data_IF_221890376180
#
_entry.id   IF_221890376180
#
_cell.length_a   1.000
_cell.length_b   1.000
_cell.length_c   1.000
_cell.angle_alpha   90.00
_cell.angle_beta   90.00
_cell.angle_gamma   90.00
#
_symmetry.space_group_name_H-M   'P 1'
#
loop_
_entity.id
_entity.type
_entity.pdbx_description
1 polymer ?
#
# COMPACT_ATOMS: atom_id res chain seq x y z
N UNK A 1 15.34 6.60 -18.27
CA UNK A 1 13.92 6.91 -17.83
C UNK A 1 13.27 8.05 -18.36
N UNK A 2 12.07 7.86 -18.60
CA UNK A 2 11.21 8.87 -19.36
C UNK A 2 10.38 9.70 -18.05
N UNK A 3 10.81 11.10 -18.03
CA UNK A 3 9.49 11.84 -17.35
C UNK A 3 8.60 11.70 -18.19
N UNK A 4 7.44 11.05 -17.39
CA UNK A 4 5.94 11.18 -17.95
C UNK A 4 5.39 12.41 -17.39
N UNK A 5 5.28 13.33 -17.83
CA UNK A 5 4.29 14.21 -17.17
C UNK A 5 2.72 13.60 -17.30
N UNK A 6 2.26 13.36 -15.91
CA UNK A 6 1.09 12.42 -15.74
C UNK A 6 0.45 13.84 -15.61
N UNK A 7 -0.86 13.76 -16.24
CA UNK A 7 -2.11 14.57 -15.92
C UNK A 7 -2.20 14.27 -14.46
N UNK A 8 -3.29 14.74 -13.74
CA UNK A 8 -3.67 14.94 -12.35
C UNK A 8 -4.85 13.24 -12.60
N UNK A 9 -5.55 13.83 -13.32
CA UNK A 9 -6.60 12.70 -14.22
C UNK A 9 -6.39 11.03 -13.80
N UNK A 10 -4.78 10.55 -14.01
CA UNK A 10 -4.50 9.28 -14.42
C UNK A 10 -4.31 9.07 -12.91
N UNK A 11 -4.05 9.94 -11.86
CA UNK A 11 -3.47 9.61 -10.79
C UNK A 11 -4.46 8.93 -9.85
N UNK A 12 -4.63 7.84 -8.48
CA UNK A 12 -5.39 7.57 -7.85
C UNK A 12 -4.85 8.10 -6.75
N UNK A 13 -5.77 9.34 -6.52
CA UNK A 13 -5.60 10.42 -5.41
C UNK A 13 -5.29 9.37 -3.74
N UNK A 14 -6.67 8.81 -3.29
CA UNK A 14 -7.23 8.15 -2.37
C UNK A 14 -6.48 6.46 -2.21
N UNK A 15 -5.03 6.51 -1.73
CA UNK A 15 -4.61 5.07 -1.35
C UNK A 15 -4.89 4.03 0.05
N UNK A 16 -4.90 3.74 -0.29
CA UNK A 16 -6.14 3.03 0.95
C UNK A 16 -4.62 2.03 1.69
N UNK A 17 -4.36 2.05 2.80
CA UNK A 17 -3.36 1.75 3.60
C UNK A 17 -4.14 0.22 4.06
N UNK A 18 -5.68 0.75 4.32
CA UNK A 18 -6.35 -0.77 4.44
C UNK A 18 -6.97 -0.63 3.62
N UNK A 19 -6.88 -2.32 2.88
CA UNK A 19 -7.83 -2.53 1.76
C UNK A 19 -9.17 -1.82 1.62
N UNK A 20 -10.22 -2.32 0.53
CA UNK A 20 -11.53 -1.72 0.55
C UNK A 20 -11.47 -3.51 0.62
N UNK A 21 -10.99 -4.44 0.56
CA UNK A 21 -11.40 -6.02 -0.09
C UNK A 21 -11.65 -5.80 1.95
N UNK A 22 -10.76 -5.44 2.23
CA UNK A 22 -10.92 -5.81 3.74
C UNK A 22 -11.84 -5.38 4.54
N UNK A 23 -11.96 -4.03 4.21
CA UNK A 23 -13.08 -3.27 4.93
C UNK A 23 -14.38 -3.54 4.49
N UNK A 24 -14.37 -4.22 3.60
CA UNK A 24 -15.81 -4.96 2.94
C UNK A 24 -16.04 -5.88 4.22
N UNK A 25 -15.28 -6.42 4.87
CA UNK A 25 -16.06 -7.31 5.59
C UNK A 25 -16.48 -7.07 6.58
N UNK A 26 -16.43 -5.81 7.30
CA UNK A 26 -16.61 -5.32 8.14
C UNK A 26 -17.91 -4.61 8.26
N UNK A 27 -18.34 -4.47 6.59
CA UNK A 27 -19.25 -3.26 6.35
C UNK A 27 -20.72 -3.60 6.46
N UNK A 28 -21.48 -2.44 6.72
CA UNK A 28 -23.37 -2.79 6.76
C UNK A 28 -23.28 -2.08 5.06
N UNK A 29 -24.00 -2.71 4.11
CA UNK A 29 -24.47 -2.02 2.77
C UNK A 29 -25.57 -1.44 3.33
N UNK A 30 -25.80 0.20 2.44
CA UNK A 30 -26.70 0.83 2.26
C UNK A 30 -27.00 0.69 0.77
N UNK A 31 -28.47 1.58 0.50
CA UNK A 31 -28.37 2.04 -0.97
C UNK A 31 -27.32 2.70 -1.94
N UNK A 32 -26.72 3.04 -0.82
CA UNK A 32 -25.65 3.92 -1.74
C UNK A 32 -24.54 4.06 -1.63
N UNK A 33 -24.12 3.20 -0.77
CA UNK A 33 -22.42 3.05 -0.36
C UNK A 33 -22.24 1.78 0.98
N UNK A 34 -21.00 1.01 0.60
CA UNK A 34 -20.82 0.66 1.63
C UNK A 34 -20.09 1.34 3.00
N UNK A 35 -20.03 1.37 4.07
CA UNK A 35 -20.01 1.53 5.56
C UNK A 35 -19.47 0.88 6.62
N UNK A 36 -18.68 1.23 7.24
CA UNK A 36 -18.17 1.01 8.79
C UNK A 36 -18.59 1.64 9.83
N UNK A 37 -18.44 1.13 10.99
CA UNK A 37 -18.48 2.01 12.12
C UNK A 37 -17.16 1.94 12.78
N UNK A 38 -16.64 3.61 12.88
CA UNK A 38 -15.54 4.12 13.60
C UNK A 38 -15.66 4.29 14.60
N UNK A 39 -15.01 4.19 15.30
CA UNK A 39 -14.46 5.08 17.06
C UNK A 39 -13.64 5.93 16.82
N UNK A 40 -12.93 7.33 16.54
CA UNK A 40 -11.71 7.89 16.03
C UNK A 40 -11.54 7.89 17.74
N UNK A 41 -10.25 8.08 17.75
CA UNK A 41 -9.21 8.00 19.00
C UNK A 41 -9.57 9.19 19.96
N UNK A 42 -10.47 10.24 19.44
CA UNK A 42 -10.54 11.46 20.18
C UNK A 42 -12.46 11.39 20.34
N UNK A 43 -13.19 10.19 19.78
CA UNK A 43 -14.10 10.15 19.79
C UNK A 43 -14.72 8.76 20.98
N UNK A 44 -15.81 9.38 21.97
CA UNK A 44 -16.23 8.26 22.52
C UNK A 44 -17.67 7.56 21.63
N UNK A 45 -18.24 7.87 20.60
CA UNK A 45 -19.01 7.80 19.95
C UNK A 45 -19.10 6.82 18.40
N UNK A 46 -19.00 5.90 18.26
CA UNK A 46 -19.07 5.19 16.75
C UNK A 46 -20.13 6.05 15.90
N UNK A 47 -19.31 6.43 14.44
CA UNK A 47 -20.05 7.27 13.22
C UNK A 47 -20.04 6.04 12.08
N UNK A 48 -20.74 6.34 11.29
CA UNK A 48 -20.98 5.56 9.97
C UNK A 48 -19.73 6.32 9.53
N UNK A 49 -19.11 5.86 8.39
CA UNK A 49 -17.90 6.15 7.32
C UNK A 49 -17.90 5.30 6.34
N UNK A 50 -17.94 5.97 5.07
CA UNK A 50 -18.26 4.95 3.91
C UNK A 50 -16.43 4.35 3.64
N UNK A 51 -16.42 3.29 3.64
CA UNK A 51 -15.30 2.97 3.10
C UNK A 51 -13.93 3.42 2.29
N UNK A 52 -14.68 3.74 1.23
CA UNK A 52 -13.79 5.27 0.37
C UNK A 52 -13.32 6.51 0.94
N UNK A 53 -13.71 6.81 2.20
CA UNK A 53 -13.16 7.87 2.93
C UNK A 53 -12.25 7.58 4.27
N UNK A 54 -12.26 6.01 4.81
CA UNK A 54 -11.23 5.83 5.95
C UNK A 54 -9.97 4.97 5.33
N UNK A 55 -9.22 4.72 6.07
CA UNK A 55 -7.70 3.99 6.18
C UNK A 55 -7.05 4.47 4.50
N UNK A 56 -7.44 5.72 4.64
CA UNK A 56 -6.51 6.58 3.34
C UNK A 56 -5.96 7.49 3.07
N UNK A 57 -5.06 7.69 2.78
CA UNK A 57 -4.48 9.27 2.48
C UNK A 57 -4.16 9.84 0.94
N UNK A 58 -4.32 11.02 0.25
CA UNK A 58 -3.49 11.66 -0.88
C UNK A 58 -2.33 10.96 -1.07
N UNK A 59 -2.02 10.16 -2.06
CA UNK A 59 -1.13 9.98 -2.87
C UNK A 59 -0.15 9.22 -1.56
N UNK A 60 -0.84 8.78 -0.43
CA UNK A 60 0.50 7.65 -0.29
C UNK A 60 1.92 7.25 -0.11
N UNK A 61 1.49 6.11 -1.90
CA UNK A 61 2.49 5.61 -1.78
C UNK A 61 3.56 6.22 -2.97
N UNK A 62 2.78 7.71 -3.59
CA UNK A 62 3.16 8.24 -4.90
C UNK A 62 4.70 9.09 -3.77
N UNK A 63 5.37 8.65 -4.93
CA UNK A 63 6.63 10.39 -4.73
C UNK A 63 6.23 11.60 -5.69
N UNK A 64 6.19 12.45 -4.46
CA UNK A 64 5.91 13.46 -5.76
C UNK A 64 7.05 14.63 -5.74
N UNK A 65 7.22 14.91 -6.53
CA UNK A 65 8.86 16.63 -6.57
C UNK A 65 7.81 17.84 -7.82
N UNK A 66 8.09 18.55 -7.24
CA UNK A 66 8.01 19.61 -8.07
C UNK A 66 9.19 20.10 -8.77
N UNK A 67 8.79 20.29 -10.14
CA UNK A 67 10.27 20.42 -11.14
C UNK A 67 10.16 21.95 -11.38
N UNK A 68 11.79 22.41 -10.85
CA UNK A 68 11.83 23.73 -10.60
C UNK A 68 11.62 24.68 -11.35
N UNK A 69 11.32 24.74 -12.71
CA UNK A 69 11.69 25.53 -13.38
C UNK A 69 9.75 25.58 -14.25
N UNK A 70 9.36 24.30 -14.78
CA UNK A 70 7.73 24.51 -15.21
C UNK A 70 7.00 24.35 -13.67
N UNK A 71 7.57 24.25 -12.43
CA UNK A 71 6.79 24.56 -11.16
C UNK A 71 5.58 23.39 -11.33
N UNK A 72 5.85 22.05 -11.95
CA UNK A 72 4.31 21.19 -11.79
C UNK A 72 4.91 20.36 -10.91
N UNK A 73 4.16 19.31 -10.84
CA UNK A 73 4.02 18.24 -10.09
C UNK A 73 4.96 17.29 -10.84
N UNK A 74 5.63 16.67 -10.29
CA UNK A 74 6.02 15.58 -11.38
C UNK A 74 6.48 14.30 -10.28
N UNK A 75 5.92 12.89 -10.78
CA UNK A 75 5.57 11.42 -10.23
C UNK A 75 6.80 10.84 -10.34
N UNK A 76 7.34 10.17 -9.84
CA UNK A 76 8.40 9.07 -10.05
C UNK A 76 7.88 7.81 -11.08
N UNK A 77 6.80 7.30 -10.22
CA UNK A 77 5.91 6.41 -11.11
C UNK A 77 4.64 6.32 -10.44
N UNK A 78 3.73 7.01 -10.81
CA UNK A 78 2.13 7.17 -10.65
C UNK A 78 1.61 5.92 -10.35
N UNK A 79 0.74 5.67 -8.72
CA UNK A 79 -0.08 4.46 -9.06
C UNK A 79 0.96 3.39 -9.34
N UNK A 80 2.39 3.31 -9.28
CA UNK A 80 3.12 1.58 -9.44
C UNK A 80 2.88 0.70 -7.98
N UNK A 81 3.11 1.63 -6.84
CA UNK A 81 2.78 0.87 -5.63
C UNK A 81 1.72 0.45 -5.46
N UNK A 82 0.59 1.29 -5.37
CA UNK A 82 -1.03 1.10 -5.30
C UNK A 82 -1.53 0.11 -6.11
N UNK A 83 -1.21 -0.01 -7.74
CA UNK A 83 -1.00 -0.83 -8.81
C UNK A 83 -0.68 -2.40 -8.06
N UNK A 84 0.33 -2.82 -7.48
CA UNK A 84 1.35 -4.25 -7.04
C UNK A 84 0.73 -4.50 -6.27
N UNK A 85 -0.45 -4.14 -5.21
CA UNK A 85 -1.64 -4.58 -4.37
C UNK A 85 -2.96 -5.15 -4.99
N UNK A 86 -3.24 -4.76 -6.05
CA UNK A 86 -4.67 -4.88 -6.51
C UNK A 86 -4.63 -7.06 -6.89
N UNK A 87 -3.65 -7.19 -7.02
CA UNK A 87 -3.82 -8.79 -7.42
C UNK A 87 -4.15 -9.81 -6.06
N UNK A 88 -3.50 -9.11 -5.58
CA UNK A 88 -3.39 -9.84 -4.14
C UNK A 88 -4.69 -9.03 -2.96
N UNK A 89 -4.93 -8.03 -3.25
CA UNK A 89 -6.78 -7.75 -2.81
C UNK A 89 -7.68 -8.68 -3.40
N UNK A 90 -7.58 -8.89 -4.79
CA UNK A 90 -8.50 -10.25 -5.55
C UNK A 90 -8.45 -11.69 -4.94
N UNK A 91 -7.38 -11.54 -4.82
CA UNK A 91 -7.25 -13.21 -4.48
C UNK A 91 -7.57 -12.99 -3.03
N UNK A 92 -7.17 -12.29 -1.93
CA UNK A 92 -7.67 -12.33 -0.61
C UNK A 92 -9.37 -12.34 -0.96
N UNK A 93 -9.84 -11.34 -1.74
CA UNK A 93 -11.74 -11.27 -1.40
C UNK A 93 -12.19 -12.68 -1.88
N UNK A 94 -11.51 -13.29 -3.33
CA UNK A 94 -12.05 -14.72 -3.60
C UNK A 94 -12.31 -16.06 -2.42
N UNK A 95 -10.40 -15.56 -1.38
CA UNK A 95 -10.45 -16.74 -0.77
C UNK A 95 -11.35 -16.26 0.68
N UNK A 96 -11.46 -15.03 1.01
CA UNK A 96 -12.67 -14.67 2.43
C UNK A 96 -14.20 -15.52 1.52
N UNK A 97 -14.33 -14.98 0.55
CA UNK A 97 -15.70 -15.29 -0.58
C UNK A 97 -15.61 -16.98 -0.09
N UNK A 98 -14.86 -17.50 -0.18
CA UNK A 98 -14.86 -18.96 -0.10
C UNK A 98 -14.71 -19.14 1.20
N UNK A 99 -14.44 -18.53 1.74
CA UNK A 99 -14.92 -19.37 3.35
C UNK A 99 -15.73 -18.62 4.32
N UNK A 100 -16.52 -17.60 3.65
CA UNK A 100 -17.34 -17.30 4.29
C UNK A 100 -18.91 -17.73 3.78
N UNK A 101 -18.75 -18.27 2.72
CA UNK A 101 -19.96 -19.22 1.69
C UNK A 101 -19.56 -20.70 2.88
N UNK A 102 -18.49 -21.25 2.82
CA UNK A 102 -18.22 -22.63 3.47
C UNK A 102 -19.06 -22.66 5.09
N UNK A 103 -18.88 -21.49 5.62
CA UNK A 103 -18.85 -21.15 6.91
C UNK A 103 -20.62 -21.07 7.40
N UNK A 104 -21.35 -20.61 6.10
CA UNK A 104 -22.85 -20.58 5.99
C UNK A 104 -23.18 -21.71 6.67
N UNK A 105 -23.02 -22.52 5.71
CA UNK A 105 -23.60 -24.14 5.88
C UNK A 105 -22.71 -25.17 6.73
N UNK A 106 -21.72 -24.75 7.02
CA UNK A 106 -20.88 -25.89 7.62
C UNK A 106 -19.98 -25.49 8.71
N UNK A 107 -19.03 -25.61 10.17
CA UNK A 107 -18.19 -25.07 10.81
C UNK A 107 -16.99 -25.51 10.24
N UNK A 108 -16.80 -26.57 9.20
CA UNK A 108 -15.49 -26.89 8.44
C UNK A 108 -15.46 -25.89 7.39
N UNK A 109 -13.77 -25.69 6.95
CA UNK A 109 -13.62 -25.25 5.45
C UNK A 109 -12.25 -25.98 5.32
N UNK A 110 -12.07 -26.30 4.20
CA UNK A 110 -10.50 -26.44 3.46
C UNK A 110 -10.24 -25.53 2.69
N UNK A 111 -8.59 -25.03 2.75
CA UNK A 111 -8.29 -23.98 2.01
C UNK A 111 -6.79 -24.68 1.21
N UNK A 112 -6.44 -25.01 -0.24
CA UNK A 112 -5.03 -25.22 -0.20
C UNK A 112 -4.26 -24.28 -0.03
N UNK A 113 -2.95 -25.03 0.08
CA UNK A 113 -2.13 -24.70 0.23
C UNK A 113 -1.37 -23.01 -0.21
N UNK A 114 -1.85 -23.18 -1.72
CA UNK A 114 -1.44 -21.83 -1.83
C UNK A 114 -2.34 -20.36 -1.42
N UNK A 115 -3.55 -21.21 -1.23
CA UNK A 115 -4.47 -20.03 -0.93
C UNK A 115 -4.18 -19.50 0.91
N UNK A 116 -3.64 -20.37 1.60
CA UNK A 116 -2.82 -20.18 2.81
C UNK A 116 -1.73 -19.49 2.63
N UNK A 117 -1.14 -19.68 1.67
CA UNK A 117 0.33 -18.41 1.35
C UNK A 117 -0.46 -17.54 0.97
N UNK A 118 -1.26 -17.41 0.60
CA UNK A 118 -1.83 -15.89 -0.08
C UNK A 118 -2.21 -14.90 1.06
N UNK A 119 -3.03 -15.83 1.72
CA UNK A 119 -3.72 -15.07 3.46
C UNK A 119 -2.23 -14.16 4.01
N UNK A 120 -1.68 -15.26 4.18
CA UNK A 120 -0.35 -14.88 4.54
C UNK A 120 0.48 -13.60 4.36
N UNK A 121 0.73 -13.73 2.98
CA UNK A 121 0.90 -12.53 2.16
C UNK A 121 0.27 -11.32 2.39
N UNK A 122 -1.09 -11.56 2.07
CA UNK A 122 -2.02 -10.66 2.29
C UNK A 122 -1.47 -10.01 3.65
N UNK A 123 -2.04 -10.73 4.78
CA UNK A 123 -1.64 -10.31 6.25
C UNK A 123 -0.43 -9.33 6.54
N UNK A 124 0.69 -9.85 6.25
CA UNK A 124 1.85 -9.20 6.30
C UNK A 124 1.93 -7.65 5.48
N UNK A 125 0.96 -7.86 4.26
CA UNK A 125 1.23 -6.58 3.42
C UNK A 125 0.47 -5.39 3.94
N UNK A 126 -0.38 -6.10 5.31
CA UNK A 126 -1.33 -4.97 5.70
C UNK A 126 -0.65 -4.01 6.92
N UNK A 127 0.81 -4.88 7.12
CA UNK A 127 1.22 -4.82 8.03
C UNK A 127 2.26 -3.09 7.71
N UNK A 128 2.71 -3.54 6.45
CA UNK A 128 3.97 -2.56 5.74
C UNK A 128 3.11 -1.78 4.74
N UNK A 129 2.33 -1.89 5.03
CA UNK A 129 1.28 -0.55 3.96
C UNK A 129 0.66 0.60 4.50
N UNK A 130 1.17 0.52 6.24
CA UNK A 130 1.25 1.33 6.78
C UNK A 130 1.84 2.57 7.05
N UNK A 131 0.93 3.82 6.94
CA UNK A 131 1.64 5.08 6.84
C UNK A 131 3.35 5.26 7.55
N UNK A 132 3.09 4.61 8.66
CA UNK A 132 4.41 4.68 9.07
C UNK A 132 5.83 4.31 8.41
N UNK A 133 5.72 3.47 7.78
CA UNK A 133 6.67 2.81 7.13
C UNK A 133 6.90 3.60 5.80
N UNK A 134 6.39 4.25 5.24
CA UNK A 134 6.01 4.73 4.46
C UNK A 134 6.83 6.51 4.65
N UNK A 135 6.43 6.96 5.73
CA UNK A 135 7.06 8.05 6.44
C UNK A 135 9.00 7.76 6.82
N UNK A 136 8.74 6.34 7.17
CA UNK A 136 10.01 6.00 7.89
C UNK A 136 11.31 5.61 6.37
N UNK A 137 11.14 5.28 5.38
CA UNK A 137 11.36 5.36 3.92
C UNK A 137 11.40 7.06 3.46
N UNK A 138 10.74 7.47 3.62
CA UNK A 138 11.18 9.18 3.44
C UNK A 138 12.11 9.64 4.21
N UNK A 139 11.95 9.71 5.39
CA UNK A 139 12.90 9.93 6.34
C UNK A 139 14.17 9.04 6.06
N UNK A 140 14.66 8.18 5.65
CA UNK A 140 15.99 7.95 5.47
C UNK A 140 16.63 8.23 4.35
N UNK A 141 15.67 8.48 3.25
CA UNK A 141 15.87 9.00 1.98
C UNK A 141 16.63 10.95 2.26
N UNK A 142 15.78 11.21 3.04
CA UNK A 142 15.48 12.81 3.26
C UNK A 142 17.32 12.77 4.07
N UNK A 143 17.21 11.67 4.91
CA UNK A 143 18.30 11.90 6.14
C UNK A 143 19.96 11.26 5.60
N UNK A 144 19.60 9.95 4.81
CA UNK A 144 21.11 9.25 4.14
C UNK A 144 21.43 9.99 2.68
N UNK A 145 20.46 10.59 2.06
CA UNK A 145 20.75 10.52 0.55
C UNK A 145 20.85 12.17 0.49
N UNK A 146 19.60 12.92 0.78
CA UNK A 146 19.65 14.53 0.15
C UNK A 146 21.25 15.28 0.29
N UNK A 147 21.62 14.79 1.41
CA UNK A 147 22.47 15.99 1.54
C UNK A 147 24.02 14.73 1.68
N UNK A 148 24.24 14.15 1.21
CA UNK A 148 25.71 13.38 0.80
C UNK A 148 26.05 13.69 -0.91
N UNK A 149 26.90 14.31 -0.18
CA UNK A 149 27.58 15.22 -1.52
C UNK A 149 28.22 13.93 -2.16
N UNK A 150 28.69 12.33 -1.95
CA UNK A 150 28.97 11.88 -2.80
C UNK A 150 28.25 10.82 -3.78
N UNK A 151 27.00 10.83 -2.84
CA UNK A 151 25.55 10.60 -3.06
C UNK A 151 25.14 11.89 -4.56
N UNK A 152 25.39 12.83 -4.12
CA UNK A 152 24.82 14.07 -5.63
C UNK A 152 25.75 14.02 -6.38
N UNK A 153 26.48 13.73 -6.40
CA UNK A 153 28.03 14.20 -7.36
C UNK A 153 27.43 12.55 -8.12
N UNK A 154 27.73 11.41 -7.69
CA UNK A 154 27.27 10.13 -8.51
C UNK A 154 25.84 10.39 -9.20
N UNK A 155 24.63 10.77 -8.91
CA UNK A 155 23.56 11.40 -9.53
C UNK A 155 23.78 12.13 -10.61
N UNK A 156 24.35 13.07 -10.56
CA UNK A 156 24.39 14.11 -11.33
C UNK A 156 25.26 13.44 -12.54
N UNK A 157 26.74 12.76 -12.35
CA UNK A 157 27.07 12.09 -13.26
C UNK A 157 26.52 11.18 -14.08
N UNK A 158 25.32 10.62 -13.62
CA UNK A 158 24.82 9.24 -14.27
C UNK A 158 23.27 10.31 -15.40
N UNK A 159 22.74 11.05 -14.13
CA UNK A 159 21.56 11.77 -14.70
C UNK A 159 22.16 13.67 -14.60
N UNK A 160 22.48 14.18 -15.72
CA UNK A 160 22.95 15.58 -15.61
C UNK A 160 21.93 16.60 -15.45
N UNK A 161 20.94 16.08 -16.56
CA UNK A 161 19.68 16.67 -16.86
C UNK A 161 18.49 16.64 -15.92
N UNK A 162 18.53 15.44 -14.61
CA UNK A 162 17.65 15.43 -14.22
C UNK A 162 17.31 16.21 -12.16
N UNK A 163 16.81 16.96 -12.52
CA UNK A 163 16.91 17.96 -11.20
C UNK A 163 16.52 17.25 -9.32
N UNK A 164 17.87 17.64 -8.57
CA UNK A 164 17.88 16.73 -7.39
C UNK A 164 16.69 16.44 -7.00
N UNK A 165 15.81 17.35 -6.74
CA UNK A 165 14.66 16.41 -6.10
C UNK A 165 13.74 15.70 -6.60
N UNK A 166 13.74 15.69 -8.02
CA UNK A 166 12.87 14.97 -8.95
C UNK A 166 13.90 13.40 -8.30
N UNK A 167 15.21 13.53 -8.80
CA UNK A 167 15.66 12.50 -8.25
C UNK A 167 15.93 11.56 -6.82
N UNK A 168 15.45 12.60 -6.34
CA UNK A 168 15.18 12.32 -4.66
C UNK A 168 13.89 11.33 -4.82
N UNK A 169 13.25 12.00 -5.30
CA UNK A 169 11.57 11.30 -5.37
C UNK A 169 11.51 10.18 -6.38
N UNK A 170 11.98 9.74 -7.31
CA UNK A 170 12.50 8.47 -7.95
C UNK A 170 13.29 7.55 -6.99
N UNK A 171 14.10 7.91 -6.39
CA UNK A 171 14.82 7.09 -5.39
C UNK A 171 14.39 6.43 -3.89
N UNK A 172 13.18 7.53 -3.72
CA UNK A 172 12.29 7.15 -2.65
C UNK A 172 11.09 6.34 -2.94
N UNK A 173 10.62 6.71 -4.54
CA UNK A 173 9.71 5.56 -4.79
C UNK A 173 10.07 3.65 -5.20
N UNK A 174 11.41 3.90 -5.30
CA UNK A 174 11.88 2.45 -5.50
C UNK A 174 12.38 1.76 -4.30
N UNK A 175 13.03 2.93 -3.19
CA UNK A 175 13.15 2.53 -2.06
C UNK A 175 11.77 1.98 -1.18
N UNK A 176 10.68 2.83 -1.33
CA UNK A 176 9.45 2.35 -0.69
C UNK A 176 8.73 1.32 -1.56
N UNK A 177 8.65 0.73 -2.64
CA UNK A 177 8.65 -0.55 -3.40
C UNK A 177 9.60 -1.79 -2.98
N UNK A 178 10.88 -1.20 -2.77
CA UNK A 178 11.24 -2.15 -2.27
C UNK A 178 10.98 -3.03 -0.90
N UNK A 179 10.59 -1.88 0.06
CA UNK A 179 10.39 -2.09 1.07
C UNK A 179 8.69 -2.74 0.83
N UNK A 180 7.48 -2.50 0.39
CA UNK A 180 6.39 -2.35 1.27
C UNK A 180 5.62 -3.20 -0.34
N UNK A 181 6.34 -3.61 -1.43
CA UNK A 181 5.33 -4.15 -2.70
C UNK A 181 5.30 -5.24 -2.28
N UNK A 182 4.00 -6.53 -2.48
CA UNK A 182 4.20 -7.74 -2.09
C UNK A 182 4.77 -8.43 -2.79
N UNK A 183 4.92 -8.26 -3.67
CA UNK A 183 6.12 -9.06 -4.96
C UNK A 183 7.31 -9.28 -4.97
N UNK A 184 7.89 -8.12 -4.92
CA UNK A 184 9.46 -7.65 -4.32
C UNK A 184 9.62 -6.96 -2.97
N UNK A 185 8.93 -6.59 -2.55
CA UNK A 185 9.36 -6.12 -1.11
C UNK A 185 9.71 -6.85 0.00
N UNK A 186 10.70 -6.52 0.41
CA UNK A 186 11.82 -7.19 1.26
C UNK A 186 11.07 -7.60 2.68
N UNK A 187 10.28 -6.64 3.07
CA UNK A 187 9.58 -6.88 4.47
C UNK A 187 8.64 -7.86 4.62
N UNK A 188 7.56 -7.64 3.15
CA UNK A 188 6.21 -8.15 3.38
C UNK A 188 6.67 -10.27 2.91
N UNK A 189 7.36 -10.20 1.99
CA UNK A 189 8.08 -11.37 2.17
C UNK A 189 8.80 -12.25 3.54
N UNK A 190 9.44 -11.61 3.64
CA UNK A 190 10.28 -11.78 4.89
C UNK A 190 9.46 -12.42 5.63
N UNK A 191 8.58 -11.60 6.02
CA UNK A 191 7.29 -12.05 7.10
C UNK A 191 5.91 -13.27 6.69
N UNK A 192 6.32 -12.87 5.35
CA UNK A 192 4.94 -14.31 4.84
C UNK A 192 5.89 -15.36 4.77
N UNK A 193 7.25 -15.49 4.87
CA UNK A 193 8.10 -16.48 4.78
C UNK A 193 8.18 -17.29 6.35
N UNK A 194 8.05 -16.42 7.78
CA UNK A 194 8.51 -16.80 8.63
C UNK A 194 7.06 -17.08 8.99
N UNK A 195 5.59 -16.81 8.61
CA UNK A 195 4.59 -17.30 8.74
C UNK A 195 4.23 -18.38 8.29
N UNK A 196 4.89 -19.18 7.57
CA UNK A 196 4.39 -20.60 6.90
C UNK A 196 5.04 -21.12 8.37
N UNK A 197 5.59 -21.06 9.24
CA UNK A 197 5.62 -21.96 10.57
C UNK A 197 4.72 -22.05 11.54
N UNK A 198 3.91 -21.11 11.33
CA UNK A 198 3.04 -20.50 12.22
C UNK A 198 1.58 -21.01 11.82
N UNK A 199 0.97 -21.55 12.37
CA UNK A 199 -0.17 -22.25 12.47
C UNK A 199 -1.66 -20.87 11.98
N UNK A 200 -2.02 -20.94 11.03
CA UNK A 200 -3.21 -20.01 10.29
C UNK A 200 -4.22 -20.42 11.36
N UNK A 201 -5.20 -19.59 12.05
CA UNK A 201 -6.43 -19.80 13.17
C UNK A 201 -7.56 -18.94 11.81
N UNK A 202 -8.29 -19.81 11.65
CA UNK A 202 -9.77 -18.59 11.37
C UNK A 202 -10.82 -18.95 12.56
N UNK A 203 -11.77 -17.60 13.10
CA UNK A 203 -12.31 -17.98 13.76
C UNK A 203 -14.08 -17.12 13.39
N UNK A 204 -14.76 -18.03 13.96
CA UNK A 204 -16.25 -17.31 12.99
C UNK A 204 -16.97 -16.49 13.95
N UNK A 205 -17.32 -15.71 14.02
CA UNK A 205 -17.77 -14.04 14.65
C UNK A 205 -19.04 -14.33 14.98
#
# INVERSE_FOLDING_TARGET
MEYTEVLDKQITRKQHYVPKAYLKNFSVSNQKSEQVYVVFANDENAKMVSIDNICCRSYLYDQIAIDPDSKTHVFAAPNEIENSFIELEGEYATIISKIKNALRDSDEFELARVEIDKLRQFMSSLLFRNPVFVHLSNYIIDTQYKNDPQHIKHVKDIFPDVPQNVYLSMLANEFLKMNIAPDVGLFPRALAETMKESQLCIFKA
#
